data_IF_296487972688
#
_entry.id   IF_296487972688
#
_cell.length_a   1.000
_cell.length_b   1.000
_cell.length_c   1.000
_cell.angle_alpha   90.00
_cell.angle_beta   90.00
_cell.angle_gamma   90.00
#
_symmetry.space_group_name_H-M   'P 1'
#
loop_
_entity.id
_entity.type
_entity.pdbx_description
1 polymer ?
#
# COMPACT_ATOMS: atom_id res chain seq x y z
N UNK A 1 -0.58 15.52 -2.60
CA UNK A 1 -0.63 14.26 -1.96
C UNK A 1 0.52 14.64 -0.71
N UNK A 2 1.82 14.83 -1.22
CA UNK A 2 2.90 14.73 -0.71
C UNK A 2 1.87 15.90 0.72
N UNK A 3 2.08 17.48 0.57
CA UNK A 3 1.62 18.33 1.20
C UNK A 3 0.63 17.80 2.63
N UNK A 4 -0.29 17.62 1.64
CA UNK A 4 -1.66 17.07 2.48
C UNK A 4 -1.30 15.75 3.49
N UNK A 5 -0.51 15.04 3.37
CA UNK A 5 -0.04 13.93 4.12
C UNK A 5 1.17 14.65 5.34
N UNK A 6 1.99 15.24 4.66
CA UNK A 6 2.55 16.04 5.75
C UNK A 6 2.16 16.77 6.86
N UNK A 7 1.22 17.61 6.54
CA UNK A 7 0.20 18.40 7.41
C UNK A 7 -0.72 17.54 8.27
N UNK A 8 -1.23 16.62 7.88
CA UNK A 8 -2.10 15.39 8.69
C UNK A 8 -0.81 14.76 9.70
N UNK A 9 0.32 14.23 9.22
CA UNK A 9 1.43 14.00 10.00
C UNK A 9 1.38 14.86 11.19
N UNK A 10 1.75 16.18 10.84
CA UNK A 10 2.81 17.16 11.90
C UNK A 10 1.42 17.71 12.82
N UNK A 11 -0.23 17.27 12.47
CA UNK A 11 -0.89 17.13 13.91
C UNK A 11 -1.20 16.47 14.64
N UNK A 12 0.06 15.39 14.75
CA UNK A 12 -0.11 13.86 15.52
C UNK A 12 -1.58 13.39 14.71
N UNK A 13 -2.03 13.07 13.70
CA UNK A 13 -3.06 12.13 13.39
C UNK A 13 -1.92 10.83 12.57
N UNK A 14 -2.37 9.69 12.89
CA UNK A 14 -1.69 8.37 11.79
C UNK A 14 -2.58 8.82 10.72
N UNK A 15 -2.17 8.34 9.25
CA UNK A 15 -2.53 8.23 8.27
C UNK A 15 -3.19 6.94 7.52
N UNK A 16 -4.63 6.88 6.59
CA UNK A 16 -4.47 5.90 6.11
C UNK A 16 -4.74 6.51 4.60
N UNK A 17 -4.20 6.16 3.38
CA UNK A 17 -3.64 6.36 2.08
C UNK A 17 -3.68 5.31 1.35
N UNK A 18 -5.03 5.32 0.46
CA UNK A 18 -5.38 4.80 -0.27
C UNK A 18 -4.55 4.49 -1.35
N UNK A 19 -4.56 3.38 -2.56
CA UNK A 19 -3.82 3.79 -3.81
C UNK A 19 -4.40 4.57 -4.92
N UNK A 20 -3.67 4.96 -5.64
CA UNK A 20 -2.11 4.59 -5.50
C UNK A 20 -1.35 5.62 -4.62
N UNK A 21 -0.05 5.36 -4.04
CA UNK A 21 0.51 5.88 -2.42
C UNK A 21 0.68 7.07 -3.10
N UNK A 22 1.91 7.18 -4.19
CA UNK A 22 2.67 8.55 -4.71
C UNK A 22 2.10 8.53 -5.99
N UNK A 23 2.50 9.62 -6.70
CA UNK A 23 2.71 10.18 -8.24
C UNK A 23 4.13 9.82 -8.48
N UNK A 24 4.97 9.94 -7.43
CA UNK A 24 6.42 9.37 -8.21
C UNK A 24 7.45 8.91 -7.49
N UNK A 25 8.30 8.87 -7.62
CA UNK A 25 8.90 8.23 -5.92
C UNK A 25 9.67 9.38 -5.01
N UNK A 26 10.15 10.27 -5.63
CA UNK A 26 10.54 11.36 -4.72
C UNK A 26 9.58 11.88 -3.68
N UNK A 27 8.05 11.83 -4.36
CA UNK A 27 7.09 12.03 -3.41
C UNK A 27 6.44 10.56 -2.23
N UNK A 28 7.05 9.56 -3.05
CA UNK A 28 6.91 8.47 -1.93
C UNK A 28 8.34 8.37 -1.18
N UNK A 29 9.11 8.51 -1.12
CA UNK A 29 10.29 8.91 -0.34
C UNK A 29 10.23 9.92 0.44
N UNK A 30 9.22 11.34 0.27
CA UNK A 30 8.92 12.37 1.53
C UNK A 30 8.10 11.77 2.44
N UNK A 31 6.89 11.11 1.50
CA UNK A 31 6.04 10.25 2.85
C UNK A 31 6.37 9.34 3.82
N UNK A 32 7.66 8.35 3.65
CA UNK A 32 8.13 7.66 4.32
C UNK A 32 8.89 8.50 5.38
N UNK A 33 10.01 8.99 5.04
CA UNK A 33 10.49 10.22 5.79
C UNK A 33 9.63 10.60 7.32
N UNK A 34 8.69 11.72 6.53
CA UNK A 34 7.86 12.07 7.30
C UNK A 34 7.27 10.97 8.67
N UNK A 35 6.60 9.93 7.75
CA UNK A 35 6.20 8.98 8.92
C UNK A 35 7.15 8.46 9.67
N UNK A 36 8.65 8.18 9.53
CA UNK A 36 9.24 8.13 10.40
C UNK A 36 9.84 8.86 11.38
N UNK A 37 10.04 9.87 10.96
CA UNK A 37 10.85 11.30 11.54
C UNK A 37 9.22 11.17 12.32
N UNK A 38 8.41 11.47 12.18
CA UNK A 38 6.78 11.88 13.30
C UNK A 38 6.75 10.34 14.04
N UNK A 39 7.47 9.09 13.62
CA UNK A 39 6.47 8.35 14.33
C UNK A 39 5.40 7.87 14.18
N UNK A 40 4.49 7.93 13.20
CA UNK A 40 3.39 7.63 12.84
C UNK A 40 3.23 6.38 12.11
N UNK A 41 1.83 5.37 12.29
CA UNK A 41 1.19 4.81 11.69
C UNK A 41 0.83 5.19 10.19
N UNK A 42 1.42 4.67 9.19
CA UNK A 42 0.31 4.68 7.96
C UNK A 42 0.14 3.06 7.70
N UNK A 43 -1.27 3.26 6.98
CA UNK A 43 -1.41 2.12 6.49
C UNK A 43 -1.55 2.42 4.86
N UNK A 44 -1.62 1.56 4.11
CA UNK A 44 -1.76 1.39 2.71
C UNK A 44 -3.01 0.99 2.28
N UNK A 45 -4.40 1.34 1.61
CA UNK A 45 -5.39 0.54 1.40
C UNK A 45 -5.01 0.14 -0.22
N UNK A 46 -5.20 -0.88 -0.20
CA UNK A 46 -4.65 -1.95 -1.50
C UNK A 46 -6.20 -2.88 -1.40
N UNK A 47 -7.31 -2.28 -1.30
CA UNK A 47 -8.93 -2.91 -1.00
C UNK A 47 -8.59 -4.09 -2.14
N UNK A 48 -8.41 -4.46 -3.52
CA UNK A 48 -8.67 -5.67 -4.41
C UNK A 48 -8.04 -6.70 -3.34
N UNK A 49 -6.84 -6.55 -2.74
CA UNK A 49 -6.34 -7.74 -1.97
C UNK A 49 -7.53 -8.41 -1.13
N UNK A 50 -8.76 -7.90 -0.24
CA UNK A 50 -9.67 -7.85 0.13
C UNK A 50 -10.95 -8.55 -0.41
N UNK A 51 -10.70 -8.18 -1.65
CA UNK A 51 -11.94 -9.05 -2.59
C UNK A 51 -12.41 -10.03 -2.53
N UNK A 52 -13.28 -10.52 -2.38
CA UNK A 52 -13.83 -12.53 -2.03
C UNK A 52 -13.64 -13.12 -3.29
N UNK A 53 -13.62 -12.67 -4.51
CA UNK A 53 -13.38 -13.33 -5.61
C UNK A 53 -11.93 -13.34 -5.59
N UNK A 54 -10.97 -12.47 -5.55
CA UNK A 54 -9.49 -12.71 -5.50
C UNK A 54 -9.25 -13.18 -4.64
N UNK A 55 -9.59 -12.93 -3.03
CA UNK A 55 -8.95 -14.15 -2.37
C UNK A 55 -9.20 -15.50 -2.12
N UNK A 56 -10.58 -15.97 -2.74
CA UNK A 56 -10.56 -17.44 -3.45
C UNK A 56 -9.48 -17.32 -4.91
N UNK A 57 -9.59 -16.99 -5.58
CA UNK A 57 -8.41 -17.00 -6.33
C UNK A 57 -7.17 -17.33 -5.77
N UNK A 58 -6.90 -16.43 -5.51
CA UNK A 58 -4.97 -16.67 -4.71
C UNK A 58 -5.20 -17.59 -3.18
N UNK A 59 -6.22 -18.34 -3.17
CA UNK A 59 -6.14 -19.50 -2.03
C UNK A 59 -6.24 -20.84 -3.08
N UNK A 60 -7.29 -21.04 -4.03
CA UNK A 60 -7.73 -22.34 -4.82
C UNK A 60 -6.41 -22.43 -5.77
N UNK A 61 -5.91 -21.35 -6.56
CA UNK A 61 -5.30 -21.42 -7.59
C UNK A 61 -3.86 -21.14 -7.42
N UNK A 62 -3.88 -20.04 -6.63
CA UNK A 62 -1.96 -19.34 -6.60
C UNK A 62 -1.52 -20.13 -5.46
N UNK A 63 -2.02 -20.40 -3.97
CA UNK A 63 -1.37 -21.06 -3.18
C UNK A 63 -1.31 -22.51 -3.53
N UNK A 64 -2.51 -22.89 -3.96
CA UNK A 64 -2.33 -25.06 -4.42
C UNK A 64 -1.64 -25.11 -5.33
N UNK A 65 -0.94 -24.12 -6.32
CA UNK A 65 0.33 -24.53 -7.38
C UNK A 65 -0.05 -24.47 -8.24
N UNK A 66 -1.32 -24.49 -8.64
CA UNK A 66 -2.48 -24.63 -10.28
C UNK A 66 -0.95 -23.61 -11.07
N UNK A 67 -0.50 -22.63 -10.70
CA UNK A 67 0.16 -21.49 -11.43
C UNK A 67 1.25 -21.85 -12.08
N UNK A 68 2.10 -23.17 -11.29
CA UNK A 68 2.80 -23.42 -11.25
C UNK A 68 4.20 -22.41 -10.50
N UNK A 69 5.42 -22.58 -11.63
CA UNK A 69 6.45 -21.24 -10.94
C UNK A 69 5.84 -20.12 -11.84
N UNK A 70 5.39 -19.11 -11.17
CA UNK A 70 5.76 -17.21 -12.11
C UNK A 70 6.77 -16.69 -12.58
N UNK A 71 6.81 -16.64 -13.33
CA UNK A 71 8.44 -15.88 -13.87
C UNK A 71 7.86 -14.34 -14.67
N UNK A 72 6.94 -14.24 -14.57
CA UNK A 72 5.96 -12.90 -15.31
C UNK A 72 4.74 -12.61 -15.14
N UNK A 73 4.31 -11.29 -14.20
CA UNK A 73 2.93 -10.87 -14.46
C UNK A 73 3.05 -9.68 -15.51
N UNK A 74 2.56 -9.41 -16.02
CA UNK A 74 2.06 -8.10 -16.87
C UNK A 74 0.60 -7.86 -16.43
#
# INVERSE_FOLDING_TARGET
LRQMFQDIAAVGADVYVQKPVSVDVLEGKAMLDTARRLKKVVQVGTQRRSTPHLVEARDRVVKAGLLGKVGLVE
#
